data_IF_342438897071
#
_entry.id   IF_342438897071
#
_cell.length_a   1.000
_cell.length_b   1.000
_cell.length_c   1.000
_cell.angle_alpha   90.00
_cell.angle_beta   90.00
_cell.angle_gamma   90.00
#
_symmetry.space_group_name_H-M   'P 1'
#
loop_
_entity.id
_entity.type
_entity.pdbx_description
1 polymer ?
#
# COMPACT_ATOMS: atom_id res chain seq x y z
N UNK A 1 -12.68 29.45 -6.35
CA UNK A 1 -12.46 28.14 -5.76
C UNK A 1 -13.14 26.69 -6.02
N UNK A 2 -12.41 25.90 -6.26
CA UNK A 2 -12.48 24.56 -7.13
C UNK A 2 -14.07 24.13 -6.27
N UNK A 3 -14.88 23.82 -6.03
CA UNK A 3 -15.86 22.74 -5.20
C UNK A 3 -15.30 21.86 -5.19
N UNK A 4 -14.74 21.21 -3.98
CA UNK A 4 -13.90 19.78 -4.11
C UNK A 4 -14.65 18.26 -3.83
N UNK A 5 -16.22 18.82 -3.28
CA UNK A 5 -17.29 18.67 -3.08
C UNK A 5 -17.48 17.23 -4.25
N UNK A 6 -17.11 17.78 -5.53
CA UNK A 6 -17.89 17.00 -6.68
C UNK A 6 -16.25 16.35 -7.23
N UNK A 7 -15.16 16.17 -7.11
CA UNK A 7 -14.29 15.90 -7.44
C UNK A 7 -14.70 14.05 -8.02
N UNK A 8 -14.17 13.78 -9.23
CA UNK A 8 -14.75 12.58 -9.99
C UNK A 8 -13.12 12.46 -10.58
N UNK A 9 -12.17 10.91 -10.54
CA UNK A 9 -11.38 10.83 -10.96
C UNK A 9 -10.99 10.99 -12.54
N UNK A 10 -10.72 11.31 -13.18
CA UNK A 10 -10.92 11.22 -14.88
C UNK A 10 -10.45 10.08 -15.49
N UNK A 11 -11.95 9.08 -15.09
CA UNK A 11 -11.37 7.55 -16.13
C UNK A 11 -12.57 7.61 -16.80
N UNK A 12 -13.00 6.93 -17.68
CA UNK A 12 -13.83 5.95 -18.54
C UNK A 12 -13.76 4.01 -18.32
N UNK A 13 -14.92 4.01 -18.24
CA UNK A 13 -14.88 2.08 -18.18
C UNK A 13 -14.81 1.50 -19.28
N UNK A 14 -13.85 1.28 -19.98
CA UNK A 14 -13.68 0.70 -21.64
C UNK A 14 -14.50 -0.96 -21.62
N UNK A 15 -14.93 -0.89 -22.77
CA UNK A 15 -14.96 -2.82 -23.11
C UNK A 15 -13.82 -3.47 -22.30
N UNK A 16 -12.79 -3.26 -22.93
CA UNK A 16 -11.09 -4.07 -22.48
C UNK A 16 -11.02 -4.08 -21.03
N UNK A 17 -11.26 -3.05 -20.17
CA UNK A 17 -11.52 -3.26 -18.66
C UNK A 17 -12.69 -4.04 -18.34
N UNK A 18 -14.06 -4.47 -19.00
CA UNK A 18 -15.24 -4.95 -18.25
C UNK A 18 -14.48 -6.33 -18.33
N UNK A 19 -13.67 -6.59 -19.96
CA UNK A 19 -13.58 -8.01 -20.26
C UNK A 19 -12.51 -8.73 -18.89
N UNK A 20 -11.37 -7.39 -18.74
CA UNK A 20 -10.59 -8.22 -17.41
C UNK A 20 -11.45 -8.29 -16.10
N UNK A 21 -12.01 -7.80 -15.63
CA UNK A 21 -12.95 -8.03 -14.60
C UNK A 21 -13.88 -9.27 -14.66
N UNK A 22 -14.44 -9.71 -15.69
CA UNK A 22 -14.98 -10.87 -15.74
C UNK A 22 -13.83 -11.81 -15.93
N UNK A 23 -12.93 -12.05 -16.55
CA UNK A 23 -11.69 -12.89 -16.73
C UNK A 23 -11.04 -12.85 -14.81
N UNK A 24 -10.88 -12.06 -14.19
CA UNK A 24 -10.65 -11.97 -13.06
C UNK A 24 -11.71 -12.44 -11.67
N UNK A 25 -12.97 -12.35 -11.98
CA UNK A 25 -14.06 -12.82 -11.71
C UNK A 25 -14.13 -14.59 -12.09
N UNK A 26 -14.21 -14.66 -12.92
CA UNK A 26 -14.04 -16.14 -13.48
C UNK A 26 -12.67 -16.99 -12.46
N UNK A 27 -11.64 -16.62 -12.83
CA UNK A 27 -10.58 -16.87 -11.53
C UNK A 27 -10.69 -17.23 -10.32
N UNK A 28 -11.39 -15.57 -9.59
CA UNK A 28 -11.64 -15.98 -8.18
C UNK A 28 -12.83 -16.79 -7.86
N UNK A 29 -13.90 -17.07 -8.70
CA UNK A 29 -14.43 -18.06 -8.80
C UNK A 29 -14.17 -19.95 -8.30
N UNK A 30 -13.15 -19.97 -9.41
CA UNK A 30 -12.35 -21.06 -10.05
C UNK A 30 -11.62 -21.38 -8.73
N UNK A 31 -10.82 -20.54 -7.77
CA UNK A 31 -9.73 -20.51 -6.67
C UNK A 31 -10.55 -20.67 -5.22
N UNK A 32 -11.54 -19.98 -5.03
CA UNK A 32 -12.77 -19.80 -4.29
C UNK A 32 -13.37 -21.35 -4.08
N UNK A 33 -13.64 -22.10 -4.98
CA UNK A 33 -13.89 -23.67 -4.54
C UNK A 33 -13.26 -24.46 -4.25
N UNK A 34 -11.98 -24.19 -4.25
CA UNK A 34 -10.58 -25.20 -3.71
C UNK A 34 -10.46 -24.48 -2.14
N UNK A 35 -11.33 -25.36 -1.34
CA UNK A 35 -11.32 -25.33 0.08
C UNK A 35 -9.82 -25.46 0.77
N UNK A 36 -9.50 -25.56 0.15
CA UNK A 36 -7.61 -26.18 0.55
C UNK A 36 -6.69 -25.07 1.30
N UNK A 37 -7.35 -23.33 0.59
CA UNK A 37 -6.38 -22.41 0.91
C UNK A 37 -6.12 -22.28 2.20
N UNK A 38 -6.81 -22.15 3.04
CA UNK A 38 -6.99 -22.06 4.56
C UNK A 38 -6.25 -23.05 5.54
N UNK A 39 -5.74 -24.20 4.88
CA UNK A 39 -4.95 -25.66 5.72
C UNK A 39 -3.41 -25.60 4.79
N UNK A 40 -2.92 -24.34 4.79
CA UNK A 40 -1.54 -24.43 3.98
C UNK A 40 -0.80 -22.70 4.66
N UNK A 41 -0.24 -23.07 5.91
CA UNK A 41 0.30 -21.76 6.48
C UNK A 41 1.38 -21.46 5.60
N UNK A 42 2.21 -22.58 5.47
CA UNK A 42 3.84 -22.33 4.82
C UNK A 42 3.70 -21.78 3.54
N UNK A 43 2.59 -22.35 2.92
CA UNK A 43 2.50 -21.39 1.42
C UNK A 43 2.03 -19.58 1.58
N UNK A 44 1.01 -19.41 2.50
CA UNK A 44 1.03 -18.20 2.67
C UNK A 44 1.68 -17.26 3.50
N UNK A 45 2.76 -17.96 4.13
CA UNK A 45 4.68 -17.52 4.79
C UNK A 45 5.05 -17.02 3.32
N UNK A 46 5.34 -18.31 2.26
CA UNK A 46 5.91 -17.66 1.24
C UNK A 46 5.46 -16.87 0.52
N UNK A 47 4.12 -16.54 -0.09
CA UNK A 47 3.80 -15.51 -1.11
C UNK A 47 3.65 -14.18 -0.30
N UNK A 48 3.24 -14.18 1.30
CA UNK A 48 3.61 -12.84 1.91
C UNK A 48 5.37 -12.75 1.67
N UNK A 49 6.16 -13.74 2.26
CA UNK A 49 7.77 -13.43 1.62
C UNK A 49 7.86 -12.85 0.68
N UNK A 50 7.11 -13.25 -0.50
CA UNK A 50 7.40 -13.16 -2.08
C UNK A 50 6.96 -11.41 -2.18
N UNK A 51 5.89 -11.14 -1.77
CA UNK A 51 4.82 -10.07 -1.76
C UNK A 51 5.96 -8.82 -1.28
N UNK A 52 6.40 -9.37 0.36
CA UNK A 52 6.59 -8.11 0.49
C UNK A 52 8.19 -7.68 0.10
N UNK A 53 8.98 -8.73 -0.21
CA UNK A 53 10.38 -8.43 -1.22
C UNK A 53 9.74 -8.36 -2.53
N UNK A 54 9.17 -8.43 -3.10
CA UNK A 54 8.82 -7.65 -4.32
C UNK A 54 8.28 -6.14 -4.24
N UNK A 55 7.96 -6.02 -3.42
CA UNK A 55 7.03 -4.03 -3.28
C UNK A 55 8.47 -3.43 -2.55
N UNK A 56 9.28 -3.77 -1.62
CA UNK A 56 10.91 -3.88 -1.37
C UNK A 56 11.80 -3.08 -2.56
N UNK A 57 11.71 -4.52 -3.25
CA UNK A 57 12.59 -4.44 -4.54
C UNK A 57 12.48 -3.58 -5.29
N UNK A 58 11.12 -2.76 -5.51
CA UNK A 58 10.43 -1.51 -6.14
C UNK A 58 11.34 -0.30 -5.94
N UNK A 59 11.47 -0.34 -4.53
CA UNK A 59 12.01 0.58 -3.77
C UNK A 59 13.41 0.64 -3.58
N UNK A 60 14.15 0.03 -4.43
CA UNK A 60 15.35 -0.54 -4.21
C UNK A 60 16.12 -1.16 -3.27
N UNK A 61 14.95 -1.78 -2.12
CA UNK A 61 15.88 -2.30 -1.14
C UNK A 61 16.74 -3.52 -1.90
N UNK A 62 18.00 -3.64 -1.57
CA UNK A 62 19.25 -4.24 -1.95
C UNK A 62 18.97 -5.87 -1.72
N UNK A 63 18.20 -6.42 -0.50
CA UNK A 63 18.52 -7.64 0.29
C UNK A 63 17.48 -8.44 -0.63
N UNK A 64 18.23 -9.47 -0.98
CA UNK A 64 17.66 -11.26 -1.82
C UNK A 64 16.85 -11.29 -1.01
N UNK A 65 15.55 -12.24 -1.79
CA UNK A 65 14.63 -12.82 -0.98
C UNK A 65 14.90 -14.09 0.10
N UNK A 66 16.17 -14.52 0.12
CA UNK A 66 16.64 -15.55 1.35
C UNK A 66 17.52 -14.31 2.29
N UNK A 67 17.38 -13.37 2.42
CA UNK A 67 17.62 -12.39 3.68
C UNK A 67 16.28 -11.81 4.33
N UNK A 68 15.65 -11.52 3.34
CA UNK A 68 14.00 -11.04 3.90
C UNK A 68 13.36 -11.75 4.28
N UNK A 69 13.97 -13.47 3.72
CA UNK A 69 13.41 -14.56 4.83
C UNK A 69 13.92 -14.41 6.53
N UNK A 70 15.32 -14.27 6.15
CA UNK A 70 15.96 -14.60 7.34
C UNK A 70 15.68 -13.65 8.26
N UNK A 71 15.35 -12.48 7.90
CA UNK A 71 15.08 -10.89 8.63
C UNK A 71 13.32 -11.58 9.12
N UNK A 72 12.59 -12.18 8.99
CA UNK A 72 11.03 -12.00 9.10
C UNK A 72 11.80 -13.23 10.10
N UNK A 73 12.36 -14.17 9.64
CA UNK A 73 12.28 -15.61 10.74
C UNK A 73 13.16 -15.32 12.30
N UNK A 74 13.99 -14.22 12.12
CA UNK A 74 14.07 -13.06 13.22
C UNK A 74 16.11 -13.84 13.29
N UNK A 75 16.07 -13.92 11.98
CA UNK A 75 17.66 -14.69 11.65
C UNK A 75 18.40 -13.23 11.80
N UNK A 76 19.79 -13.23 12.21
CA UNK A 76 20.97 -12.46 12.23
C UNK A 76 21.34 -12.37 10.77
N UNK A 77 21.13 -10.50 9.96
CA UNK A 77 21.15 -10.74 8.63
C UNK A 77 22.43 -9.30 8.54
N UNK A 78 23.23 -9.35 7.78
CA UNK A 78 24.23 -8.49 7.37
C UNK A 78 23.85 -7.89 6.19
N UNK A 79 23.41 -6.28 6.62
CA UNK A 79 22.65 -5.67 5.41
C UNK A 79 22.87 -4.13 5.78
N UNK A 80 22.61 -3.54 5.16
CA UNK A 80 22.06 -2.13 5.50
C UNK A 80 20.69 -1.69 6.61
N UNK A 81 20.99 -1.61 7.75
CA UNK A 81 20.14 -1.34 9.13
C UNK A 81 18.90 -0.88 8.47
N UNK A 82 18.52 0.05 7.74
CA UNK A 82 17.64 0.46 7.05
C UNK A 82 16.59 0.03 6.09
N UNK A 83 17.34 -1.54 5.51
CA UNK A 83 16.85 -1.79 4.44
C UNK A 83 15.86 -3.16 5.10
N UNK A 84 16.44 -3.77 6.23
CA UNK A 84 16.56 -5.00 7.18
C UNK A 84 15.14 -4.31 7.87
N UNK A 85 15.40 -2.78 8.19
CA UNK A 85 13.96 -2.31 9.21
C UNK A 85 12.68 -1.92 8.20
N UNK A 86 13.13 -1.70 6.60
CA UNK A 86 12.15 -1.89 6.14
C UNK A 86 11.77 -3.21 5.60
N UNK A 87 12.13 -4.25 5.65
CA UNK A 87 11.67 -5.33 5.93
C UNK A 87 10.21 -5.99 7.15
N UNK A 88 10.86 -5.69 8.54
CA UNK A 88 10.25 -5.72 9.49
C UNK A 88 8.92 -4.95 9.17
N UNK A 89 9.09 -3.76 9.19
CA UNK A 89 8.11 -2.81 9.23
C UNK A 89 6.77 -3.71 8.15
N UNK A 90 7.52 -4.13 6.84
CA UNK A 90 6.58 -4.80 5.84
C UNK A 90 5.94 -5.55 6.32
N UNK A 91 6.39 -6.51 6.86
CA UNK A 91 6.00 -7.90 7.68
C UNK A 91 4.64 -7.56 8.80
N UNK A 92 5.59 -6.54 9.49
CA UNK A 92 4.42 -5.88 10.60
C UNK A 92 3.10 -5.39 10.06
N UNK A 93 2.87 -4.71 8.71
CA UNK A 93 1.88 -4.28 8.18
C UNK A 93 1.27 -5.18 7.51
N UNK A 94 1.70 -6.05 6.88
CA UNK A 94 0.97 -7.59 6.48
C UNK A 94 0.44 -8.47 7.11
N UNK A 95 1.00 -8.53 8.20
CA UNK A 95 0.18 -9.28 9.11
C UNK A 95 -0.70 -8.97 9.48
N UNK A 96 -1.09 -7.63 10.23
CA UNK A 96 -2.66 -6.63 10.62
C UNK A 96 -3.72 -6.69 9.64
N UNK A 97 -2.93 -6.80 8.06
CA UNK A 97 -3.66 -6.45 6.93
C UNK A 97 -5.28 -6.62 6.90
N UNK A 98 -5.81 -8.04 7.75
CA UNK A 98 -7.12 -8.55 7.66
C UNK A 98 -8.35 -7.53 8.40
N UNK A 99 -7.17 -6.92 9.37
CA UNK A 99 -7.79 -6.58 10.65
C UNK A 99 -8.07 -4.42 9.99
N UNK A 100 -7.51 -4.21 9.03
CA UNK A 100 -7.67 -2.96 8.32
C UNK A 100 -8.97 -2.32 7.82
N UNK A 101 -9.85 -1.26 8.51
CA UNK A 101 -10.95 -0.54 7.84
C UNK A 101 -10.13 0.58 6.27
N UNK A 102 -10.23 -0.12 5.14
CA UNK A 102 -9.43 0.52 4.26
C UNK A 102 -10.53 1.84 3.99
N UNK A 103 -11.47 2.62 4.69
CA UNK A 103 -12.09 3.57 4.84
C UNK A 103 -11.96 4.53 5.44
N UNK A 104 -10.96 4.19 6.39
CA UNK A 104 -10.49 5.79 7.47
C UNK A 104 -9.41 6.00 7.38
N UNK A 105 -9.18 7.15 7.47
CA UNK A 105 -7.76 8.10 7.75
C UNK A 105 -7.34 7.70 8.79
N UNK A 106 -7.90 7.36 9.68
CA UNK A 106 -7.09 6.82 10.97
C UNK A 106 -6.55 5.76 11.12
N UNK A 107 -6.84 4.68 10.30
CA UNK A 107 -5.65 3.32 9.95
C UNK A 107 -4.99 3.60 8.95
N UNK A 108 -5.20 4.68 8.05
CA UNK A 108 -4.23 4.64 6.85
C UNK A 108 -2.99 5.40 7.58
N UNK A 109 -3.24 6.38 8.50
CA UNK A 109 -1.76 6.81 9.58
C UNK A 109 -1.43 5.95 10.24
N UNK A 110 -2.33 4.95 10.76
CA UNK A 110 -1.82 3.76 11.58
C UNK A 110 -0.76 2.82 11.01
N UNK A 111 -1.22 2.63 9.61
CA UNK A 111 -0.73 1.50 8.91
C UNK A 111 0.81 2.34 8.14
N UNK A 112 0.60 3.98 7.56
CA UNK A 112 1.71 5.17 7.16
C UNK A 112 2.81 4.72 8.81
N UNK A 113 2.37 4.47 9.88
CA UNK A 113 3.24 4.64 10.92
C UNK A 113 3.80 3.35 11.05
N UNK A 114 3.33 2.39 10.84
CA UNK A 114 3.99 0.76 11.12
C UNK A 114 5.24 0.96 9.92
N UNK A 115 4.34 1.12 8.67
CA UNK A 115 5.41 1.21 7.55
C UNK A 115 6.69 1.88 7.35
N UNK A 116 6.55 2.92 8.00
CA UNK A 116 7.67 3.86 8.36
C UNK A 116 8.14 3.80 9.41
N UNK A 117 7.86 3.08 10.61
CA UNK A 117 8.47 3.08 11.67
C UNK A 117 10.57 3.17 11.77
N UNK A 118 10.45 4.28 12.41
CA UNK A 118 12.23 4.27 12.62
C UNK A 118 12.63 4.30 11.34
N UNK A 119 12.30 4.85 10.09
CA UNK A 119 12.82 5.43 8.78
C UNK A 119 12.87 6.97 8.42
N UNK A 120 11.42 7.07 9.18
CA UNK A 120 11.03 8.74 8.98
C UNK A 120 10.45 9.07 10.32
N UNK A 121 11.19 10.65 10.77
CA UNK A 121 10.34 11.60 11.41
C UNK A 121 8.79 11.50 11.57
N UNK A 122 8.03 11.67 10.47
CA UNK A 122 6.77 11.98 10.08
C UNK A 122 5.69 10.77 10.20
N UNK A 123 6.51 10.02 11.00
CA UNK A 123 6.00 8.50 11.36
C UNK A 123 4.62 8.23 11.49
N UNK A 124 3.54 8.03 10.98
CA UNK A 124 1.99 7.86 11.31
C UNK A 124 1.31 9.25 11.01
N UNK A 125 1.79 10.44 10.19
CA UNK A 125 1.41 11.43 10.19
C UNK A 125 1.48 11.87 8.70
N UNK A 126 0.51 13.20 8.61
CA UNK A 126 0.79 14.09 7.43
C UNK A 126 1.84 14.41 7.46
N UNK A 127 2.80 15.44 6.29
CA UNK A 127 3.69 16.07 6.10
C UNK A 127 3.63 17.32 6.42
N UNK A 128 4.35 17.90 7.27
CA UNK A 128 4.34 19.16 7.44
C UNK A 128 5.00 20.45 5.87
N UNK A 129 6.01 19.44 5.56
CA UNK A 129 7.17 19.92 4.41
C UNK A 129 6.55 20.24 3.15
N UNK A 130 7.52 20.88 2.08
CA UNK A 130 6.89 20.94 0.73
C UNK A 130 7.70 19.37 -0.05
N UNK A 131 6.75 18.92 -1.03
CA UNK A 131 7.01 17.55 -1.40
C UNK A 131 6.92 17.66 -2.48
N UNK A 132 8.10 17.13 -3.91
CA UNK A 132 7.81 17.29 -5.58
C UNK A 132 8.95 16.43 -5.69
N UNK A 133 8.23 15.90 -7.23
CA UNK A 133 8.84 14.73 -7.91
C UNK A 133 10.17 15.52 -8.75
N UNK A 134 11.27 15.26 -8.54
CA UNK A 134 12.35 15.63 -8.97
C UNK A 134 13.02 14.70 -10.72
N UNK A 135 13.58 15.60 -11.74
CA UNK A 135 14.48 14.67 -12.39
C UNK A 135 15.74 15.63 -12.68
N UNK A 136 16.67 15.28 -11.34
CA UNK A 136 18.35 16.36 -11.42
C UNK A 136 17.55 17.32 -10.49
N UNK A 137 17.91 18.46 -10.94
CA UNK A 137 17.65 19.91 -10.40
C UNK A 137 16.16 19.91 -10.80
N UNK A 138 15.05 19.40 -12.05
CA UNK A 138 14.30 20.00 -12.90
C UNK A 138 12.85 19.15 -11.80
N UNK A 139 12.01 20.41 -11.23
CA UNK A 139 10.63 19.63 -10.98
C UNK A 139 10.14 19.56 -11.89
N UNK A 140 9.60 18.42 -11.60
CA UNK A 140 8.49 17.56 -12.57
C UNK A 140 7.16 17.66 -12.01
N UNK A 141 7.05 17.33 -11.05
CA UNK A 141 5.28 18.17 -10.07
C UNK A 141 5.71 18.21 -9.05
N UNK A 142 5.01 19.20 -8.60
CA UNK A 142 4.96 19.96 -6.88
C UNK A 142 3.59 19.74 -6.64
N UNK A 143 3.85 18.68 -5.64
CA UNK A 143 2.75 18.24 -4.36
C UNK A 143 1.91 19.44 -3.93
N UNK A 144 0.85 19.39 -3.60
CA UNK A 144 0.67 20.57 -3.06
C UNK A 144 0.56 20.90 -1.72
N UNK A 145 0.74 22.07 -1.40
CA UNK A 145 1.10 22.67 0.00
C UNK A 145 0.70 21.82 0.94
N UNK A 146 1.40 21.51 2.13
CA UNK A 146 1.12 20.90 3.26
C UNK A 146 0.10 20.83 3.98
N UNK A 147 -0.26 22.12 4.27
CA UNK A 147 -1.70 22.48 4.93
C UNK A 147 -2.90 21.74 4.29
N UNK A 148 -3.03 21.84 2.76
CA UNK A 148 -3.90 21.21 1.97
C UNK A 148 -3.83 19.80 2.12
N UNK A 149 -3.25 19.11 2.63
CA UNK A 149 -3.07 17.29 2.57
C UNK A 149 -4.29 16.77 3.40
N UNK A 150 -4.38 17.43 4.78
CA UNK A 150 -5.43 17.54 5.42
C UNK A 150 -6.87 16.66 4.90
N UNK A 151 -7.01 18.50 4.04
CA UNK A 151 -8.70 18.40 3.41
C UNK A 151 -8.60 17.64 2.39
N UNK A 152 -7.39 17.46 1.33
CA UNK A 152 -7.65 16.51 0.28
C UNK A 152 -7.65 15.22 0.58
N UNK A 153 -7.20 14.23 1.42
CA UNK A 153 -7.25 13.17 2.02
C UNK A 153 -8.94 13.19 2.60
N UNK A 154 -9.04 13.92 3.22
CA UNK A 154 -10.23 13.66 4.00
C UNK A 154 -11.63 13.69 2.54
N UNK A 155 -11.37 14.65 1.47
CA UNK A 155 -12.25 14.49 0.38
C UNK A 155 -12.08 13.30 -0.77
N UNK A 156 -10.63 13.34 -0.77
CA UNK A 156 -10.80 11.40 -1.36
C UNK A 156 -11.74 10.30 -0.02
N UNK A 157 -11.18 10.09 0.65
CA UNK A 157 -12.25 9.30 1.63
C UNK A 157 -13.60 9.41 1.84
N UNK A 158 -14.11 10.62 1.90
CA UNK A 158 -15.72 10.78 0.90
C UNK A 158 -15.94 10.45 -0.03
N UNK A 159 -15.20 10.21 -0.85
CA UNK A 159 -15.58 10.18 -2.42
C UNK A 159 -15.37 8.45 -2.46
N UNK A 160 -14.54 7.74 -1.66
CA UNK A 160 -14.43 6.43 -2.32
C UNK A 160 -15.83 5.92 -1.21
N UNK A 161 -15.62 6.11 0.10
CA UNK A 161 -17.26 5.82 0.51
C UNK A 161 -18.37 6.12 0.19
N UNK A 162 -18.70 7.57 -0.81
CA UNK A 162 -19.65 7.42 -1.80
C UNK A 162 -19.73 6.20 -2.52
N UNK A 163 -18.95 6.37 -3.22
CA UNK A 163 -18.65 5.02 -4.24
C UNK A 163 -18.93 3.41 -4.04
N UNK A 164 -18.32 2.96 -2.66
CA UNK A 164 -18.75 2.20 -1.96
C UNK A 164 -20.70 1.79 -1.68
N UNK A 165 -21.06 2.92 -1.50
CA UNK A 165 -22.43 2.78 -1.30
C UNK A 165 -23.31 2.69 -2.49
N UNK A 166 -22.41 3.02 -3.94
CA UNK A 166 -23.63 3.08 -5.01
C UNK A 166 -22.63 1.70 -5.84
N UNK A 167 -22.47 0.33 -5.17
CA UNK A 167 -21.50 -0.88 -6.22
C UNK A 167 -22.77 -2.21 -5.25
N UNK A 168 -24.32 -1.71 -5.78
CA UNK A 168 -25.18 -2.99 -5.37
C UNK A 168 -26.05 -2.88 -6.73
#
# INVERSE_FOLDING_TARGET
>A
MVNMSDYTPPFSISNKMLGFVSSISEKIGKISNYNDFESKPQLRKNNRIKSIYSSLAIEANSLSISEVRDVINGHIVLGPQREIQEVKNAYDAYDNLNNINPYSVTELKKYHGIMTYALVNESGKFRNGEEGVFDGDKCIVMAPPAHFVTALIDVLFKWIKKKKNNVH
#
